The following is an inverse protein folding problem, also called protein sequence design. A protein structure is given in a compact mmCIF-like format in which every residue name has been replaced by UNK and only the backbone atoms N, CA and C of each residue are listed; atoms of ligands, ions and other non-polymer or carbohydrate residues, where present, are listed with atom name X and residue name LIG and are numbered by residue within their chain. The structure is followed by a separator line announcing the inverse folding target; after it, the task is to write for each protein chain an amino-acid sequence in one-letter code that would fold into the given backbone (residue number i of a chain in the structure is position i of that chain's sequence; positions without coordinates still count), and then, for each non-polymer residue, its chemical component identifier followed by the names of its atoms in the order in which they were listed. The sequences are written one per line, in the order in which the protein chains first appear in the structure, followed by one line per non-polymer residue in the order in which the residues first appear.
data_IF_670092534254
#
_entry.id   IF_670092534254
#
_cell.length_a   1.000
_cell.length_b   1.000
_cell.length_c   1.000
_cell.angle_alpha   90.00
_cell.angle_beta   90.00
_cell.angle_gamma   90.00
#
_symmetry.space_group_name_H-M   'P 1'
#
loop_
_entity.id
_entity.type
_entity.pdbx_description
1 polymer ?
#
# COMPACT_ATOMS: atom_id res chain seq x y z
N UNK A 1 1.46 4.25 -15.35
CA UNK A 1 0.53 4.99 -14.27
C UNK A 1 -0.11 4.69 -13.72
N UNK A 2 -0.19 2.82 -13.06
CA UNK A 2 -1.01 2.21 -12.56
C UNK A 2 -1.18 2.03 -11.01
N UNK A 3 -1.95 2.75 -10.52
CA UNK A 3 -2.44 3.02 -8.70
C UNK A 3 -0.94 2.22 -7.92
N UNK A 4 -0.11 3.00 -7.81
CA UNK A 4 1.23 4.06 -7.58
C UNK A 4 1.18 3.92 -5.99
N UNK A 5 1.99 2.80 -5.26
CA UNK A 5 2.71 2.93 -4.12
C UNK A 5 3.29 4.04 -3.94
N UNK A 6 3.34 4.79 -3.05
CA UNK A 6 3.55 6.22 -3.01
C UNK A 6 4.66 6.10 -1.68
N UNK A 7 5.85 6.04 -1.85
CA UNK A 7 7.14 5.87 -0.86
C UNK A 7 6.71 7.64 0.01
N UNK A 8 6.55 8.23 -0.67
CA UNK A 8 7.08 9.90 -0.01
C UNK A 8 8.50 10.47 0.09
N UNK A 9 8.15 11.65 0.43
CA UNK A 9 9.86 11.61 0.40
C UNK A 9 10.69 11.63 1.62
N UNK A 10 10.06 10.83 2.42
CA UNK A 10 11.01 10.76 3.91
C UNK A 10 11.43 9.08 3.46
N UNK A 11 13.10 9.07 4.00
CA UNK A 11 13.57 7.70 3.67
C UNK A 11 13.93 7.04 4.46
N UNK A 12 12.74 6.85 5.71
CA UNK A 12 12.83 5.85 6.04
C UNK A 12 12.48 4.45 5.51
N UNK A 13 12.41 3.24 6.25
CA UNK A 13 11.91 2.06 5.20
C UNK A 13 11.17 0.94 6.40
N UNK A 14 10.20 1.49 5.83
CA UNK A 14 9.14 1.11 6.71
C UNK A 14 8.20 -0.17 5.59
N UNK A 15 8.70 -1.62 6.04
CA UNK A 15 7.44 -2.94 5.22
C UNK A 15 5.74 -2.30 5.45
N UNK A 16 5.73 -2.33 3.94
CA UNK A 16 4.17 -2.00 3.87
C UNK A 16 3.71 -2.20 2.74
N UNK A 17 2.20 -2.69 2.64
CA UNK A 17 1.53 -3.60 1.34
C UNK A 17 0.43 -2.35 0.64
N UNK A 18 0.72 -2.37 -0.76
CA UNK A 18 -0.49 -1.86 -1.28
C UNK A 18 -1.21 -2.56 -2.11
N UNK A 19 -2.48 -2.33 -2.60
CA UNK A 19 -3.49 -2.97 -3.16
C UNK A 19 -2.79 -2.98 -4.75
N UNK A 20 -2.40 -3.75 -5.44
CA UNK A 20 -2.53 -3.98 -7.20
C UNK A 20 -3.77 -3.90 -7.83
N UNK A 21 -4.31 -3.14 -8.23
CA UNK A 21 -5.04 -3.18 -9.28
C UNK A 21 -5.13 -4.05 -10.65
N UNK A 22 -4.03 -3.96 -10.75
CA UNK A 22 -3.75 -4.72 -12.27
C UNK A 22 -3.70 -5.68 -11.99
N UNK A 23 -2.86 -6.69 -10.67
CA UNK A 23 -2.77 -7.96 -10.21
C UNK A 23 -3.88 -8.47 -9.37
N UNK A 24 -4.69 -7.44 -9.10
CA UNK A 24 -5.99 -7.59 -8.26
C UNK A 24 -5.10 -8.34 -6.82
N UNK A 25 -4.01 -7.78 -6.61
CA UNK A 25 -2.90 -8.97 -5.18
C UNK A 25 -2.50 -7.56 -4.48
N UNK A 26 -2.51 -7.70 -3.27
CA UNK A 26 -2.14 -7.12 -2.06
C UNK A 26 -0.10 -7.27 -2.09
N UNK A 27 0.70 -6.56 -2.73
CA UNK A 27 2.06 -6.34 -3.00
C UNK A 27 3.01 -5.60 -1.94
N UNK A 28 3.67 -5.91 -1.29
CA UNK A 28 4.89 -5.05 -0.35
C UNK A 28 5.39 -4.58 -1.24
N UNK A 29 5.80 -3.24 0.10
CA UNK A 29 6.79 -2.44 -0.47
C UNK A 29 6.99 -1.10 0.68
N UNK A 30 8.13 -0.62 0.32
CA UNK A 30 8.61 0.69 1.53
C UNK A 30 8.38 1.85 1.30
N UNK A 31 7.17 2.02 2.75
CA UNK A 31 7.21 3.31 2.96
C UNK A 31 8.57 4.01 3.49
N UNK A 32 8.37 5.38 2.91
CA UNK A 32 9.41 6.51 3.31
C UNK A 32 9.48 7.10 4.66
N UNK A 33 8.35 6.74 5.42
CA UNK A 33 8.06 7.32 6.47
C UNK A 33 7.06 8.56 7.13
N UNK A 34 7.12 9.57 6.12
CA UNK A 34 6.16 10.56 5.55
C UNK A 34 5.26 10.63 4.50
N UNK A 35 4.38 11.83 4.73
CA UNK A 35 3.47 11.89 3.36
C UNK A 35 2.70 10.84 2.89
N UNK A 36 2.51 9.49 3.30
CA UNK A 36 2.28 8.04 2.43
C UNK A 36 1.01 8.28 1.86
N UNK A 37 -0.07 7.35 0.97
CA UNK A 37 -0.92 7.55 0.39
C UNK A 37 -2.23 6.26 1.46
N UNK A 38 -3.18 6.69 0.93
CA UNK A 38 -4.51 6.18 1.99
C UNK A 38 -4.44 4.38 1.29
N UNK A 39 -3.69 4.01 0.34
CA UNK A 39 -3.37 2.68 -0.35
C UNK A 39 -1.88 2.16 0.11
N UNK A 40 -1.70 2.16 1.59
CA UNK A 40 -1.00 1.62 2.35
C UNK A 40 -1.52 0.82 3.54
N UNK A 41 -0.99 -0.39 3.67
CA UNK A 41 -1.58 -1.24 5.06
C UNK A 41 -0.96 -1.77 5.48
N UNK A 42 -0.25 -2.00 6.68
CA UNK A 42 0.56 -2.82 7.57
C UNK A 42 0.90 -4.51 7.19
N UNK A 43 -0.09 -4.88 6.83
CA UNK A 43 -0.80 -6.02 6.74
C UNK A 43 -1.20 -6.74 5.62
N UNK A 44 -0.62 -7.91 4.89
CA UNK A 44 -1.45 -8.19 3.67
C UNK A 44 -2.74 -8.59 3.97
N UNK A 45 -3.19 -9.20 4.92
CA UNK A 45 -4.36 -9.19 5.37
C UNK A 45 -5.77 -8.51 5.13
N UNK A 46 -4.92 -7.15 5.84
CA UNK A 46 -5.65 -5.84 6.23
C UNK A 46 -5.92 -5.31 4.67
N UNK A 47 -4.95 -5.38 3.90
CA UNK A 47 -5.25 -4.94 2.47
C UNK A 47 -6.36 -6.00 1.72
N UNK A 48 -6.41 -7.04 1.68
CA UNK A 48 -7.13 -7.94 0.80
C UNK A 48 -8.69 -7.61 1.86
N UNK A 49 -8.77 -7.39 2.99
CA UNK A 49 -10.30 -7.07 3.78
C UNK A 49 -10.61 -5.72 2.88
N UNK A 50 -9.86 -4.72 2.75
CA UNK A 50 -9.68 -3.80 2.99
C UNK A 50 -11.16 -3.03 1.55
N UNK A 51 -9.65 -4.12 0.45
CA UNK A 51 -10.26 -4.21 -0.46
C UNK A 51 -11.70 -4.37 -1.00
N UNK A 52 -12.07 -5.98 -0.49
CA UNK A 52 -13.33 -6.37 -0.12
C UNK A 52 -14.71 -5.55 0.43
N UNK A 53 -13.87 -4.62 1.33
CA UNK A 53 -14.76 -4.16 2.30
C UNK A 53 -15.14 -2.72 2.30
N UNK A 54 -15.25 -2.45 0.88
CA UNK A 54 -16.38 -1.13 0.67
C UNK A 54 -17.43 -1.69 0.16
N UNK A 55 -18.38 -1.37 1.34
CA UNK A 55 -19.61 -1.32 1.54
C UNK A 55 -20.37 0.29 1.53
#
# INVERSE_FOLDING_TARGET
RVFLHYVGPCRARFPSYFFNMATMQCEPFYYGGCQGNPNRFKDPTSCKTCVSGAM
#
